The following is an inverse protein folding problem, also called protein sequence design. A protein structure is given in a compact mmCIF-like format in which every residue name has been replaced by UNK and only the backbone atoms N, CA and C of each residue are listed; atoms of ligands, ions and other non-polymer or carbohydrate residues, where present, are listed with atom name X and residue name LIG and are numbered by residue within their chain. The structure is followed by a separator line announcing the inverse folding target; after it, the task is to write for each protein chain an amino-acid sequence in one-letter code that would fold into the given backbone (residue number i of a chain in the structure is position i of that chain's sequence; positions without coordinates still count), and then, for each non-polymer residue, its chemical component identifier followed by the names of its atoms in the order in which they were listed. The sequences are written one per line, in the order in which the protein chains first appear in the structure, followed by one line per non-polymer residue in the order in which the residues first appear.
data_IF_825158089370
#
_entry.id   IF_825158089370
#
_cell.length_a   1.000
_cell.length_b   1.000
_cell.length_c   1.000
_cell.angle_alpha   90.00
_cell.angle_beta   90.00
_cell.angle_gamma   90.00
#
_symmetry.space_group_name_H-M   'P 1'
#
loop_
_entity.id
_entity.type
_entity.pdbx_description
1 polymer ?
#
# COMPACT_ATOMS: atom_id res chain seq x y z
N UNK A 1 -8.42 18.99 6.67
CA UNK A 1 -7.63 18.95 8.02
C UNK A 1 -7.54 17.60 8.36
N UNK A 2 -6.82 16.82 8.61
CA UNK A 2 -6.32 15.50 9.54
C UNK A 2 -6.25 15.93 11.06
N UNK A 3 -7.27 15.46 11.92
CA UNK A 3 -7.49 15.48 13.33
C UNK A 3 -6.38 14.19 13.44
N UNK A 4 -5.56 15.24 14.87
CA UNK A 4 -4.30 13.66 15.45
C UNK A 4 -5.59 13.49 16.66
N UNK A 5 -5.88 12.38 16.39
CA UNK A 5 -6.39 11.55 17.97
C UNK A 5 -5.33 11.72 19.16
N UNK A 6 -6.55 11.93 20.07
CA UNK A 6 -5.63 11.96 21.29
C UNK A 6 -5.62 10.84 21.85
N UNK A 7 -4.96 10.45 22.97
CA UNK A 7 -4.44 9.05 23.60
C UNK A 7 -5.75 8.56 24.24
N UNK A 8 -6.18 7.59 23.69
CA UNK A 8 -7.56 6.77 23.81
C UNK A 8 -8.95 7.10 22.69
N UNK A 9 -8.33 7.63 21.58
CA UNK A 9 -9.36 8.09 20.75
C UNK A 9 -9.20 7.29 19.80
N UNK A 10 -10.88 6.09 19.83
CA UNK A 10 -11.14 4.87 18.83
C UNK A 10 -10.98 5.25 17.29
N UNK A 11 -11.83 6.53 17.44
CA UNK A 11 -11.99 7.26 15.81
C UNK A 11 -11.65 8.79 16.25
N UNK A 12 -11.28 9.36 14.61
CA UNK A 12 -11.13 10.74 14.37
C UNK A 12 -11.41 11.28 12.91
N UNK A 13 -11.37 12.58 12.82
CA UNK A 13 -11.74 12.41 11.16
C UNK A 13 -10.50 12.80 10.24
N UNK A 14 -10.32 12.09 9.23
CA UNK A 14 -9.16 12.45 8.23
C UNK A 14 -9.76 12.67 7.27
N UNK A 15 -9.33 14.37 6.55
CA UNK A 15 -10.15 15.13 5.15
C UNK A 15 -11.43 15.05 5.69
N UNK A 16 -12.01 14.82 6.83
CA UNK A 16 -13.95 15.18 7.12
C UNK A 16 -14.53 14.04 7.06
N UNK A 17 -12.95 12.43 6.42
CA UNK A 17 -13.94 11.23 6.72
C UNK A 17 -13.32 10.64 8.10
N UNK A 18 -14.54 10.05 9.34
CA UNK A 18 -14.47 9.52 10.06
C UNK A 18 -13.71 8.04 9.88
N UNK A 19 -12.54 7.68 11.26
CA UNK A 19 -11.54 6.78 10.48
C UNK A 19 -11.80 5.97 12.08
N UNK A 20 -11.16 4.82 12.23
CA UNK A 20 -11.47 4.67 13.35
C UNK A 20 -9.94 3.34 13.24
N UNK A 21 -9.33 2.87 14.84
CA UNK A 21 -7.99 2.28 14.58
C UNK A 21 -8.66 0.52 13.76
N UNK A 22 -7.67 0.20 13.65
CA UNK A 22 -7.59 -1.38 13.85
C UNK A 22 -8.15 -1.75 15.19
N UNK A 23 -8.86 -2.98 15.35
CA UNK A 23 -9.11 -3.69 16.43
C UNK A 23 -7.60 -4.74 17.06
N UNK A 24 -7.15 -3.67 18.09
CA UNK A 24 -5.80 -4.05 18.67
C UNK A 24 -5.59 -5.50 19.21
N UNK A 25 -6.72 -5.98 19.17
CA UNK A 25 -6.68 -7.69 20.14
C UNK A 25 -6.61 -8.56 18.86
N UNK A 26 -7.04 -8.08 17.77
CA UNK A 26 -7.28 -9.05 16.80
C UNK A 26 -5.41 -9.21 15.87
N UNK A 27 -4.52 -10.17 16.28
CA UNK A 27 -3.60 -10.42 15.20
C UNK A 27 -3.68 -10.39 13.35
N UNK A 28 -5.25 -10.52 13.44
CA UNK A 28 -6.01 -10.74 12.51
C UNK A 28 -5.81 -9.60 11.22
N UNK A 29 -6.03 -8.49 12.38
CA UNK A 29 -6.04 -7.34 11.91
C UNK A 29 -4.85 -6.63 11.90
N UNK A 30 -3.65 -7.04 12.12
CA UNK A 30 -2.23 -6.59 12.38
C UNK A 30 -1.63 -5.41 10.89
N UNK A 31 -1.94 -4.44 10.88
CA UNK A 31 -0.78 -4.41 9.75
C UNK A 31 0.59 -4.28 9.76
N UNK A 32 1.01 -4.29 8.48
CA UNK A 32 2.39 -3.96 8.55
C UNK A 32 3.26 -2.75 8.95
N UNK A 33 4.07 -2.94 9.66
CA UNK A 33 5.17 -1.55 10.28
C UNK A 33 5.13 -0.55 9.37
N UNK A 34 4.79 0.62 9.38
CA UNK A 34 5.17 1.78 8.49
C UNK A 34 3.93 2.25 7.86
N UNK A 35 2.45 1.28 7.93
CA UNK A 35 1.42 1.35 7.23
C UNK A 35 0.23 1.82 8.05
N UNK A 36 -0.79 2.52 7.78
CA UNK A 36 -2.08 3.24 8.82
C UNK A 36 -2.41 1.95 9.07
N UNK A 37 -2.97 1.95 10.39
CA UNK A 37 -3.45 0.94 11.25
C UNK A 37 -4.89 0.93 10.90
N UNK A 38 -5.40 1.73 10.26
CA UNK A 38 -6.94 2.54 10.81
C UNK A 38 -8.06 2.45 9.31
N UNK A 39 -9.19 2.76 9.47
CA UNK A 39 -10.22 2.30 8.51
C UNK A 39 -10.89 3.38 8.28
N UNK A 40 -11.76 3.93 7.34
CA UNK A 40 -13.04 4.51 7.56
C UNK A 40 -14.42 3.91 7.82
N UNK A 41 -14.94 4.72 8.58
CA UNK A 41 -16.47 4.25 9.10
C UNK A 41 -17.06 3.48 8.17
N UNK A 42 -18.23 2.79 8.45
CA UNK A 42 -19.33 2.48 6.67
C UNK A 42 -20.07 3.62 6.74
N UNK A 43 -20.31 4.48 7.81
CA UNK A 43 -21.33 5.44 7.56
C UNK A 43 -20.81 6.47 6.63
N UNK A 44 -19.39 6.84 6.57
CA UNK A 44 -18.70 8.07 5.51
C UNK A 44 -18.14 6.99 3.98
N UNK A 45 -18.67 6.16 3.89
CA UNK A 45 -18.30 5.51 2.76
C UNK A 45 -19.03 6.22 1.66
N UNK A 46 -19.88 6.10 1.51
CA UNK A 46 -20.83 7.75 0.71
C UNK A 46 -19.84 9.06 0.54
N UNK A 47 -19.08 9.79 1.55
CA UNK A 47 -18.67 10.44 1.31
C UNK A 47 -17.46 9.97 0.34
N UNK A 48 -16.49 9.35 0.77
CA UNK A 48 -15.91 8.60 -0.10
C UNK A 48 -15.79 8.74 -1.42
N UNK A 49 -16.87 8.31 -2.00
CA UNK A 49 -17.65 7.52 -3.25
C UNK A 49 -17.43 8.95 -3.78
N UNK A 50 -18.35 10.29 -3.19
CA UNK A 50 -18.53 11.36 -4.04
C UNK A 50 -17.41 11.89 -4.56
N UNK A 51 -16.26 12.05 -3.69
CA UNK A 51 -15.38 12.39 -3.85
C UNK A 51 -14.21 11.67 -5.05
N UNK A 52 -14.44 10.58 -5.30
CA UNK A 52 -13.82 9.65 -6.46
C UNK A 52 -13.97 9.85 -7.66
N UNK A 53 -13.46 10.70 -8.73
CA UNK A 53 -13.55 11.03 -10.33
C UNK A 53 -12.47 9.29 -11.01
N UNK A 54 -13.67 8.76 -11.25
CA UNK A 54 -12.76 7.41 -11.92
C UNK A 54 -11.97 7.90 -13.15
N UNK A 55 -12.27 8.56 -14.07
CA UNK A 55 -11.69 9.56 -15.35
C UNK A 55 -9.93 10.00 -14.40
N UNK A 56 -10.18 11.40 -14.25
CA UNK A 56 -9.20 11.65 -13.74
C UNK A 56 -8.57 10.64 -12.67
N UNK A 57 -9.04 9.52 -12.28
CA UNK A 57 -8.07 8.93 -11.97
C UNK A 57 -7.52 7.37 -12.71
N UNK A 58 -8.21 7.18 -13.60
CA UNK A 58 -7.73 6.36 -15.04
C UNK A 58 -6.57 7.09 -15.66
N UNK A 59 -6.99 8.89 -16.27
CA UNK A 59 -6.05 9.14 -16.62
C UNK A 59 -4.86 9.64 -15.59
N UNK A 60 -4.48 9.72 -14.33
CA UNK A 60 -2.93 9.73 -13.84
C UNK A 60 -2.83 8.40 -13.73
N UNK A 61 -3.11 6.96 -14.00
CA UNK A 61 -2.56 5.89 -13.98
C UNK A 61 -2.09 5.53 -15.43
N UNK A 62 -2.54 6.03 -16.17
CA UNK A 62 -2.04 6.17 -17.43
C UNK A 62 -1.65 7.27 -18.29
N UNK A 63 -1.40 8.38 -17.89
CA UNK A 63 -0.57 9.74 -18.06
C UNK A 63 0.35 9.86 -17.47
N UNK A 64 0.03 10.35 -16.19
CA UNK A 64 1.19 10.65 -15.17
C UNK A 64 2.15 9.67 -14.48
N UNK A 65 1.77 8.17 -14.48
CA UNK A 65 2.37 7.27 -13.98
C UNK A 65 2.79 6.99 -13.02
N UNK A 66 1.98 7.50 -12.14
CA UNK A 66 3.26 8.13 -10.18
C UNK A 66 3.66 6.83 -10.28
N UNK A 67 3.27 5.59 -10.52
CA UNK A 67 3.83 4.35 -9.84
C UNK A 67 5.80 4.22 -10.38
N UNK A 68 5.65 4.93 -11.57
CA UNK A 68 7.14 5.12 -11.94
C UNK A 68 8.14 5.74 -11.25
N UNK A 69 7.25 7.15 -10.98
CA UNK A 69 8.02 8.01 -9.76
C UNK A 69 8.52 7.26 -8.94
N UNK A 70 7.27 6.55 -7.95
CA UNK A 70 7.79 6.28 -6.87
C UNK A 70 8.65 5.41 -6.97
N UNK A 71 8.52 4.46 -7.76
CA UNK A 71 10.21 3.47 -7.82
C UNK A 71 11.21 4.16 -8.23
N UNK A 72 11.32 4.74 -9.29
CA UNK A 72 12.57 5.54 -9.28
C UNK A 72 13.20 6.47 -8.40
N UNK A 73 12.02 6.88 -7.64
CA UNK A 73 12.64 8.16 -6.43
C UNK A 73 13.01 7.57 -4.97
N UNK A 74 12.91 5.78 -5.36
CA UNK A 74 13.17 4.57 -4.26
C UNK A 74 14.51 4.94 -3.84
N UNK A 75 14.87 4.53 -2.66
CA UNK A 75 15.51 4.71 -1.48
C UNK A 75 16.34 3.19 -2.55
N UNK A 76 17.87 3.49 -3.03
CA UNK A 76 18.40 2.78 -3.64
C UNK A 76 19.81 2.28 -2.73
N UNK A 77 20.08 2.94 -1.55
CA UNK A 77 21.46 2.14 -0.66
C UNK A 77 20.69 1.46 0.21
N UNK A 78 21.74 0.65 0.62
CA UNK A 78 21.63 -0.08 2.06
C UNK A 78 21.95 0.72 3.10
N UNK A 79 21.13 0.83 4.27
CA UNK A 79 21.52 1.91 5.19
C UNK A 79 21.96 0.80 6.89
N UNK A 80 21.18 0.16 6.75
CA UNK A 80 21.82 -0.88 7.82
C UNK A 80 22.73 -1.68 7.57
N UNK A 81 22.91 -1.89 6.12
CA UNK A 81 24.00 -3.25 5.59
C UNK A 81 25.10 -2.72 4.63
N UNK A 82 25.88 -3.69 4.70
CA UNK A 82 27.00 -3.45 3.93
C UNK A 82 27.07 -4.17 2.58
N UNK A 83 26.98 -4.05 1.48
CA UNK A 83 27.32 -4.84 0.05
C UNK A 83 28.73 -5.99 0.70
N UNK A 84 29.52 -5.54 0.73
CA UNK A 84 30.88 -6.68 1.56
C UNK A 84 30.32 -7.25 2.53
N UNK A 85 29.57 -7.03 2.95
CA UNK A 85 28.88 -8.51 3.67
C UNK A 85 27.89 -9.12 3.87
N UNK A 86 27.49 -8.51 2.63
CA UNK A 86 26.41 -9.87 2.05
C UNK A 86 26.72 -11.27 1.95
N UNK A 87 26.06 -12.15 2.15
CA UNK A 87 26.39 -13.80 1.58
C UNK A 87 25.88 -13.72 0.21
N UNK A 88 26.57 -14.83 -0.16
CA UNK A 88 26.40 -15.11 -1.59
C UNK A 88 24.67 -15.55 -1.92
N UNK A 89 24.10 -15.88 -0.81
CA UNK A 89 22.34 -15.91 -1.19
C UNK A 89 21.87 -14.34 -0.55
N UNK A 90 22.66 -13.52 -0.22
CA UNK A 90 21.63 -12.46 -0.03
C UNK A 90 21.50 -10.97 -1.33
N UNK A 91 23.07 -11.18 -2.11
CA UNK A 91 22.99 -10.30 -3.24
C UNK A 91 21.73 -10.73 -4.40
N UNK A 92 21.80 -12.00 -4.38
CA UNK A 92 20.62 -12.24 -5.40
C UNK A 92 18.64 -11.81 -5.06
N UNK A 93 18.89 -11.91 -3.41
CA UNK A 93 17.66 -11.76 -2.88
C UNK A 93 17.41 -10.40 -3.21
N UNK A 94 18.46 -9.47 -2.97
CA UNK A 94 18.18 -8.02 -3.18
C UNK A 94 17.84 -7.65 -4.91
N UNK A 95 18.60 -8.66 -6.17
CA UNK A 95 18.10 -7.94 -7.20
C UNK A 95 16.39 -8.40 -7.27
N UNK A 96 16.46 -9.72 -7.10
CA UNK A 96 15.50 -10.65 -7.16
C UNK A 96 13.47 -9.30 -6.23
N UNK A 97 14.61 -8.60 -5.20
CA UNK A 97 13.39 -7.92 -4.54
C UNK A 97 13.23 -6.43 -5.11
N UNK A 98 14.54 -5.72 -6.25
CA UNK A 98 14.15 -5.21 -7.11
C UNK A 98 13.28 -5.28 -8.35
N UNK A 99 14.04 -6.15 -8.73
CA UNK A 99 12.30 -6.80 -10.04
C UNK A 99 11.25 -6.95 -9.88
N UNK A 100 11.34 -7.49 -8.39
CA UNK A 100 10.02 -7.73 -7.97
C UNK A 100 9.31 -6.71 -7.74
N UNK A 101 9.65 -5.81 -7.03
CA UNK A 101 9.51 -4.03 -6.94
C UNK A 101 8.87 -3.63 -8.00
N UNK A 102 9.62 -3.33 -8.74
CA UNK A 102 9.32 -2.99 -10.37
C UNK A 102 8.29 -3.80 -11.67
N UNK A 103 8.36 -4.86 -11.18
CA UNK A 103 7.60 -5.30 -11.99
C UNK A 103 6.10 -4.96 -11.46
N UNK A 104 5.67 -5.20 -9.98
CA UNK A 104 4.70 -4.77 -9.46
C UNK A 104 4.26 -3.91 -9.08
N UNK A 105 5.45 -2.57 -9.32
CA UNK A 105 5.15 -1.08 -8.43
C UNK A 105 4.03 -0.67 -9.13
N UNK A 106 3.20 -0.63 -9.87
CA UNK A 106 1.55 -0.39 -9.89
C UNK A 106 1.25 -0.98 -8.99
N UNK A 107 1.30 -2.09 -8.10
CA UNK A 107 0.35 -2.52 -6.77
C UNK A 107 0.93 -2.34 -5.68
N UNK A 108 2.03 -1.92 -5.95
CA UNK A 108 2.45 -1.62 -4.86
C UNK A 108 2.15 0.16 -3.94
N UNK A 109 2.30 0.68 -5.46
CA UNK A 109 1.48 2.17 -5.67
C UNK A 109 0.22 2.25 -5.16
N UNK A 110 -0.69 1.28 -5.74
CA UNK A 110 -2.41 0.79 -5.85
C UNK A 110 -2.56 0.56 -4.18
N UNK A 111 -1.60 -0.09 -3.73
CA UNK A 111 -2.03 -0.69 -2.15
C UNK A 111 -1.50 0.59 -1.26
N UNK A 112 -1.38 1.41 -1.78
CA UNK A 112 -0.58 2.72 -0.80
C UNK A 112 -1.85 4.03 -0.87
N UNK A 113 -3.01 3.49 -1.97
CA UNK A 113 -3.90 4.43 -2.16
C UNK A 113 -5.08 3.30 -2.31
N UNK A 114 -5.93 3.30 -0.78
CA UNK A 114 -7.46 3.27 -0.50
C UNK A 114 -8.46 4.30 -1.31
N UNK A 115 -8.67 4.28 -2.71
CA UNK A 115 -9.11 4.81 -2.78
C UNK A 115 -10.81 3.99 -3.11
N UNK A 116 -11.06 4.46 -2.06
CA UNK A 116 -12.71 3.05 -2.06
C UNK A 116 -13.63 3.18 -3.45
N UNK A 117 -12.86 3.07 -4.34
CA UNK A 117 -14.31 2.08 -5.32
C UNK A 117 -14.99 1.39 -4.76
N UNK A 118 -16.15 2.11 -4.46
CA UNK A 118 -17.35 1.16 -4.37
C UNK A 118 -18.00 1.32 -6.07
N UNK A 119 -17.90 0.10 -5.99
CA UNK A 119 -18.37 -0.20 -7.80
C UNK A 119 -19.48 0.15 -8.00
N UNK A 120 -19.09 0.95 -9.07
CA UNK A 120 -20.11 1.79 -10.03
C UNK A 120 -20.87 0.74 -10.64
N UNK A 121 -21.83 0.76 -11.62
CA UNK A 121 -22.31 0.01 -12.38
C UNK A 121 -21.60 -0.87 -12.91
N UNK A 122 -21.46 -2.45 -12.91
CA UNK A 122 -20.66 -3.82 -13.45
C UNK A 122 -19.81 -3.06 -14.48
N UNK A 123 -20.11 -2.06 -15.86
CA UNK A 123 -19.51 -2.27 -17.13
C UNK A 123 -18.41 -0.69 -16.97
N UNK A 124 -18.92 -0.15 -15.83
CA UNK A 124 -18.44 1.59 -15.33
C UNK A 124 -17.14 1.62 -15.02
N UNK A 125 -16.45 2.59 -15.77
CA UNK A 125 -15.06 2.53 -15.56
C UNK A 125 -14.09 2.18 -13.74
N UNK A 126 -14.82 2.60 -13.08
CA UNK A 126 -14.96 2.77 -11.95
C UNK A 126 -14.90 1.02 -11.01
N UNK A 127 -16.31 0.75 -11.50
CA UNK A 127 -15.90 -1.21 -11.77
C UNK A 127 -14.46 -1.76 -11.99
N UNK A 128 -14.20 -1.37 -13.25
CA UNK A 128 -13.28 -2.01 -14.19
C UNK A 128 -11.78 -1.76 -13.33
N UNK A 129 -11.56 -0.70 -12.56
CA UNK A 129 -10.51 -0.20 -12.17
C UNK A 129 -10.77 -1.09 -10.85
N UNK A 130 -11.81 -0.60 -9.86
CA UNK A 130 -11.70 -1.59 -8.69
C UNK A 130 -11.42 -3.31 -8.70
N UNK A 131 -11.83 -3.70 -9.91
CA UNK A 131 -11.52 -5.14 -9.85
C UNK A 131 -10.49 -5.88 -10.36
N UNK A 132 -9.87 -4.48 -11.42
CA UNK A 132 -8.39 -5.05 -11.79
C UNK A 132 -7.51 -4.54 -10.30
N UNK A 133 -7.60 -4.22 -9.55
CA UNK A 133 -6.99 -3.38 -7.88
C UNK A 133 -7.31 -4.59 -7.27
N UNK A 134 -8.34 -5.34 -7.11
CA UNK A 134 -8.87 -5.93 -5.96
C UNK A 134 -7.74 -7.50 -6.32
N UNK A 135 -7.92 -7.64 -7.77
CA UNK A 135 -6.79 -8.84 -8.25
C UNK A 135 -5.44 -8.68 -8.22
N UNK A 136 -5.11 -7.36 -8.22
CA UNK A 136 -3.44 -7.68 -8.51
C UNK A 136 -3.03 -7.41 -7.22
N UNK A 137 -3.79 -6.92 -5.90
CA UNK A 137 -3.50 -6.74 -4.39
C UNK A 137 -3.64 -8.36 -4.05
N UNK A 138 -4.72 -9.39 -4.54
CA UNK A 138 -4.76 -10.60 -3.64
C UNK A 138 -3.73 -11.29 -4.56
N UNK A 139 -2.81 -11.12 -5.70
CA UNK A 139 -2.08 -11.80 -6.11
C UNK A 139 -0.54 -11.62 -5.59
N UNK A 140 -0.47 -10.27 -5.83
CA UNK A 140 1.07 -9.50 -5.21
C UNK A 140 1.28 -9.91 -4.31
N UNK A 141 0.07 -9.52 -2.92
CA UNK A 141 0.34 -9.66 -1.77
C UNK A 141 0.68 -11.55 -1.34
N UNK A 142 0.47 -12.60 -1.84
CA UNK A 142 0.48 -13.73 -1.83
C UNK A 142 2.12 -13.96 -2.47
N UNK A 143 2.26 -13.41 -4.02
CA UNK A 143 3.36 -13.48 -4.21
C UNK A 143 4.64 -13.62 -3.31
N UNK A 144 4.44 -11.65 -2.79
CA UNK A 144 5.60 -11.27 -1.86
C UNK A 144 5.53 -12.10 -0.80
N UNK A 145 4.39 -12.56 0.02
CA UNK A 145 4.60 -13.32 0.65
C UNK A 145 5.80 -14.47 1.17
N UNK A 146 5.17 -15.23 -0.20
CA UNK A 146 6.11 -16.40 -0.59
C UNK A 146 7.50 -15.89 -1.06
N UNK A 147 7.82 -15.19 -1.43
CA UNK A 147 8.85 -14.74 -1.90
C UNK A 147 9.85 -14.18 -0.54
N UNK A 148 9.35 -13.95 0.54
CA UNK A 148 10.05 -13.27 1.68
C UNK A 148 10.26 -14.83 2.75
N UNK A 149 9.01 -15.59 2.29
CA UNK A 149 9.66 -17.28 3.01
C UNK A 149 10.55 -17.53 2.86
N UNK A 150 10.68 -17.98 1.22
CA UNK A 150 11.50 -18.20 0.25
C UNK A 150 12.83 -18.33 0.96
N UNK A 151 13.08 -17.08 1.02
CA UNK A 151 14.29 -16.18 1.05
C UNK A 151 15.15 -16.26 2.35
N UNK A 152 14.34 -16.59 3.28
CA UNK A 152 14.14 -16.59 4.40
C UNK A 152 14.60 -17.89 5.00
N UNK A 153 14.22 -19.06 4.27
CA UNK A 153 14.48 -20.62 4.66
C UNK A 153 15.86 -20.86 3.77
N UNK A 154 16.28 -19.67 2.73
CA UNK A 154 17.63 -20.12 2.13
C UNK A 154 18.66 -19.29 2.81
N UNK A 155 18.38 -18.61 4.10
CA UNK A 155 19.54 -18.38 4.83
C UNK A 155 19.42 -16.76 5.02
N UNK A 156 18.81 -16.00 4.26
CA UNK A 156 18.81 -14.58 4.33
C UNK A 156 18.13 -14.03 5.58
N UNK A 157 19.38 -13.17 5.89
CA UNK A 157 19.39 -12.90 7.38
C UNK A 157 17.87 -11.70 7.07
N UNK A 158 16.98 -11.54 8.23
CA UNK A 158 15.65 -10.99 8.29
C UNK A 158 16.09 -9.40 8.55
N UNK A 159 16.94 -8.50 8.91
CA UNK A 159 17.61 -7.67 9.05
C UNK A 159 17.51 -7.13 7.54
N UNK A 160 17.60 -7.74 6.80
CA UNK A 160 18.00 -7.28 5.31
C UNK A 160 16.26 -7.24 4.48
N UNK A 161 15.46 -7.59 5.09
CA UNK A 161 14.06 -7.23 4.82
C UNK A 161 13.22 -5.85 5.55
N UNK A 162 14.15 -5.45 6.26
CA UNK A 162 14.04 -3.99 6.91
C UNK A 162 14.48 -2.70 6.08
N UNK A 163 15.76 -3.44 4.99
CA UNK A 163 16.13 -2.15 4.84
C UNK A 163 15.18 -1.32 3.44
N UNK A 164 15.70 0.62 3.71
CA UNK A 164 14.76 1.14 3.56
C UNK A 164 14.19 0.94 2.09
N UNK A 165 15.01 0.20 0.48
CA UNK A 165 15.01 -0.03 -0.66
C UNK A 165 14.15 -1.06 -1.10
N UNK A 166 13.85 -2.16 0.28
CA UNK A 166 12.86 -3.35 0.48
C UNK A 166 12.01 -2.81 0.51
N UNK A 167 10.81 -2.84 0.04
CA UNK A 167 9.78 -2.83 -0.01
C UNK A 167 8.62 -4.00 0.60
N UNK A 168 7.98 -3.90 2.05
CA UNK A 168 7.05 -4.80 2.32
C UNK A 168 5.73 -4.26 2.01
N UNK A 169 4.85 -5.74 0.93
CA UNK A 169 3.89 -5.22 0.95
C UNK A 169 2.95 -5.07 1.92
N UNK A 170 2.00 -4.55 1.77
CA UNK A 170 1.08 -4.05 3.22
C UNK A 170 0.31 -5.36 3.43
N UNK A 171 0.15 -5.87 4.78
CA UNK A 171 -0.78 -6.92 4.92
C UNK A 171 -2.20 -6.85 4.68
N UNK A 172 -2.71 -5.62 5.13
CA UNK A 172 -3.69 -4.90 4.69
C UNK A 172 -4.09 -3.34 4.11
N UNK A 173 -4.98 -3.85 2.76
CA UNK A 173 -4.94 -2.42 2.50
C UNK A 173 -5.12 -0.68 2.90
N UNK A 174 -4.40 -0.21 2.83
CA UNK A 174 -3.89 1.31 3.61
C UNK A 174 -4.75 2.31 2.86
N UNK A 175 -5.47 3.27 4.32
CA UNK A 175 -6.58 3.70 3.69
C UNK A 175 -6.04 5.42 3.67
N UNK A 176 -6.31 5.53 1.97
CA UNK A 176 -5.77 7.10 1.80
C UNK A 176 -6.93 7.83 1.50
N UNK A 177 -7.30 8.61 2.67
CA UNK A 177 -8.49 9.53 2.20
C UNK A 177 -8.68 10.87 1.73
N UNK A 178 -9.16 10.94 0.32
CA UNK A 178 -8.93 11.81 -0.21
C UNK A 178 -9.62 12.90 0.33
N UNK A 179 -9.10 14.53 0.04
CA UNK A 179 -9.41 15.56 0.80
C UNK A 179 -10.23 15.90 -0.08
N UNK A 180 -11.48 16.67 0.74
CA UNK A 180 -12.95 16.97 0.21
C UNK A 180 -12.55 18.17 -1.55
N UNK A 181 -12.89 18.04 -2.61
CA UNK A 181 -12.82 18.80 -3.89
C UNK A 181 -13.34 20.45 -3.19
N UNK A 182 -14.52 20.13 -2.35
CA UNK A 182 -14.95 21.38 -1.78
C UNK A 182 -14.23 22.65 -0.80
N UNK A 183 -13.11 21.43 -0.41
CA UNK A 183 -12.16 22.18 0.85
C UNK A 183 -10.80 22.75 0.12
N UNK A 184 -10.52 22.98 -1.22
CA UNK A 184 -9.85 23.54 -1.94
C UNK A 184 -9.73 24.95 -2.73
#
# INVERSE_FOLDING_TARGET
MVELPEDNMVSWRHHGIRVKHADPSSTKNSQTLGFPAYFPNRHDLDLLKARFDPEAFHHLLTQVLPRRQMYDDRVKQLYFHRLEDLSAAEAPFLDEMVDFMNGNSCAFWNALLWIMFLPGDADSLAYKIHTRHRRAQESVSKRAATLAKRHKRNGVRESLFHESGVWKYPAKVCHRILEDPSAL
#
